data_IF_836863881762
#
_entry.id   IF_836863881762
#
_cell.length_a   1.000
_cell.length_b   1.000
_cell.length_c   1.000
_cell.angle_alpha   90.00
_cell.angle_beta   90.00
_cell.angle_gamma   90.00
#
_symmetry.space_group_name_H-M   'P 1'
#
loop_
_entity.id
_entity.type
_entity.pdbx_description
1 polymer ?
#
# COMPACT_ATOMS: atom_id res chain seq x y z
N UNK A 1 45.09 -20.41 -8.21
CA UNK A 1 44.21 -19.05 -8.91
C UNK A 1 44.64 -18.09 -8.14
N UNK A 2 45.43 -17.36 -7.39
CA UNK A 2 45.54 -15.94 -6.39
C UNK A 2 44.26 -15.30 -6.70
N UNK A 3 42.91 -14.91 -6.43
CA UNK A 3 42.01 -14.02 -6.71
C UNK A 3 42.76 -12.34 -6.14
N UNK A 4 43.51 -11.85 -6.78
CA UNK A 4 43.92 -10.41 -6.52
C UNK A 4 42.78 -9.93 -5.10
N UNK A 5 43.29 -9.16 -4.00
CA UNK A 5 42.03 -8.63 -3.18
C UNK A 5 41.44 -7.10 -4.09
N UNK A 6 40.29 -7.46 -4.20
CA UNK A 6 39.72 -6.29 -4.68
C UNK A 6 39.87 -5.12 -3.53
N UNK A 7 40.29 -4.11 -4.20
CA UNK A 7 41.06 -2.85 -3.92
C UNK A 7 39.50 -2.22 -3.47
N UNK A 8 39.09 -1.79 -2.34
CA UNK A 8 38.16 -0.84 -1.81
C UNK A 8 36.78 -1.09 -2.42
N UNK A 9 35.59 -1.29 -2.12
CA UNK A 9 34.55 -1.32 -2.72
C UNK A 9 34.02 0.19 -2.08
N UNK A 10 33.89 1.13 -3.04
CA UNK A 10 33.49 2.45 -3.10
C UNK A 10 32.16 2.35 -2.45
N UNK A 11 31.28 1.89 -3.15
CA UNK A 11 30.11 1.24 -2.59
C UNK A 11 29.80 0.87 -1.35
N UNK A 12 30.83 0.27 -0.87
CA UNK A 12 30.78 -0.25 0.65
C UNK A 12 30.89 0.91 1.61
N UNK A 13 32.17 1.57 1.16
CA UNK A 13 32.20 2.88 1.99
C UNK A 13 31.23 3.63 2.21
N UNK A 14 30.32 4.37 0.57
CA UNK A 14 29.72 5.05 0.70
C UNK A 14 28.49 4.76 1.95
N UNK A 15 28.01 3.40 2.14
CA UNK A 15 26.92 2.96 3.07
C UNK A 15 27.25 2.86 4.06
N UNK A 16 28.84 2.46 4.58
CA UNK A 16 28.99 2.58 5.98
C UNK A 16 29.33 4.43 6.55
N UNK A 17 29.37 5.03 5.42
CA UNK A 17 29.33 7.13 5.58
C UNK A 17 28.08 7.31 6.08
N UNK A 18 26.92 6.38 5.24
CA UNK A 18 25.66 6.60 5.54
C UNK A 18 25.24 5.93 6.95
N UNK A 19 25.32 4.64 7.12
CA UNK A 19 25.13 4.15 8.47
C UNK A 19 25.64 5.08 9.75
N UNK A 20 27.27 5.51 9.37
CA UNK A 20 27.38 6.47 10.79
C UNK A 20 26.82 7.66 11.06
N UNK A 21 25.72 8.01 10.06
CA UNK A 21 25.17 9.42 10.07
C UNK A 21 24.06 9.39 11.12
N UNK A 22 23.84 10.10 12.09
CA UNK A 22 22.30 9.99 12.80
C UNK A 22 21.29 9.23 12.27
N UNK A 23 20.25 9.10 12.90
CA UNK A 23 18.78 8.70 11.96
C UNK A 23 18.28 9.09 13.88
N UNK A 24 16.88 9.92 12.93
CA UNK A 24 15.87 10.72 13.93
C UNK A 24 14.45 10.55 13.69
N UNK A 25 14.39 9.28 12.91
CA UNK A 25 12.97 9.31 11.98
C UNK A 25 12.13 7.95 12.42
N UNK A 26 11.38 7.37 11.35
CA UNK A 26 11.09 6.06 11.86
C UNK A 26 11.80 5.62 11.80
N UNK A 27 11.45 3.99 12.50
CA UNK A 27 12.43 2.69 12.97
C UNK A 27 12.59 2.39 11.50
N UNK A 28 14.09 1.69 11.58
CA UNK A 28 14.94 1.04 10.54
C UNK A 28 14.37 -0.39 10.89
N UNK A 29 13.28 -1.18 11.28
CA UNK A 29 12.89 -1.87 11.62
C UNK A 29 10.86 -2.24 11.01
N UNK A 30 10.72 -3.15 10.95
CA UNK A 30 9.11 -3.17 11.20
C UNK A 30 8.64 -2.68 12.48
N UNK A 31 7.49 -2.11 12.53
CA UNK A 31 6.87 -1.21 13.65
C UNK A 31 5.03 -1.02 13.20
N UNK A 32 4.88 -1.70 14.63
CA UNK A 32 2.90 -1.67 14.42
C UNK A 32 2.32 -0.14 14.98
N UNK A 33 3.53 0.91 15.57
CA UNK A 33 2.98 2.11 16.07
C UNK A 33 2.99 2.96 14.39
N UNK A 34 2.01 4.18 14.89
CA UNK A 34 1.85 5.33 13.40
C UNK A 34 3.07 5.86 13.42
N UNK A 35 3.31 6.25 12.09
CA UNK A 35 4.17 7.04 11.37
C UNK A 35 3.47 7.77 9.94
N UNK A 36 3.60 8.90 9.91
CA UNK A 36 3.63 9.73 9.03
C UNK A 36 4.00 9.23 7.65
N UNK A 37 3.17 8.97 6.57
CA UNK A 37 3.66 8.20 5.46
C UNK A 37 4.96 9.13 4.82
N UNK A 38 5.35 10.19 4.86
CA UNK A 38 6.53 10.53 4.78
C UNK A 38 7.65 9.62 5.27
N UNK A 39 7.51 9.72 6.65
CA UNK A 39 8.74 9.13 7.38
C UNK A 39 9.24 7.58 7.19
N UNK A 40 8.21 6.73 6.66
CA UNK A 40 7.69 5.46 6.45
C UNK A 40 8.54 5.08 5.14
N UNK A 41 8.69 5.95 4.31
CA UNK A 41 9.29 6.45 3.28
C UNK A 41 10.19 6.81 3.11
N UNK A 42 10.82 7.75 4.09
CA UNK A 42 12.04 8.31 3.93
C UNK A 42 13.07 7.32 4.56
N UNK A 43 12.36 6.59 6.26
CA UNK A 43 13.01 5.02 6.43
C UNK A 43 13.39 3.77 6.07
N UNK A 44 12.47 3.83 4.76
CA UNK A 44 12.88 2.46 3.92
C UNK A 44 13.94 2.99 3.13
N UNK A 45 14.17 4.18 2.45
CA UNK A 45 15.26 5.05 1.51
C UNK A 45 16.35 5.59 2.53
N UNK A 46 16.78 5.03 3.69
CA UNK A 46 17.60 5.03 4.50
C UNK A 46 17.82 3.81 4.38
N UNK A 47 17.49 2.78 4.92
CA UNK A 47 17.53 1.12 4.79
C UNK A 47 18.45 0.66 3.61
N UNK A 48 17.64 1.15 2.21
CA UNK A 48 18.15 0.99 0.96
C UNK A 48 19.47 1.34 0.83
N UNK A 49 19.85 2.99 1.63
CA UNK A 49 21.05 3.54 1.29
C UNK A 49 22.06 2.80 2.51
N UNK A 50 22.15 2.11 2.99
CA UNK A 50 22.86 1.55 4.30
C UNK A 50 23.10 0.09 3.65
N UNK A 51 22.50 -0.64 3.21
CA UNK A 51 22.23 -1.84 3.19
C UNK A 51 22.26 -2.28 1.78
N UNK A 52 21.48 -1.44 0.78
CA UNK A 52 21.20 -1.59 -0.97
C UNK A 52 20.14 -1.47 -1.09
N UNK A 53 19.42 -2.12 -2.47
CA UNK A 53 18.27 -2.26 -2.90
C UNK A 53 17.85 -3.71 -2.69
N UNK A 54 18.59 -4.45 -3.02
CA UNK A 54 19.11 -6.06 -3.74
C UNK A 54 18.22 -6.62 -2.03
N UNK A 55 17.08 -7.81 -2.18
CA UNK A 55 16.26 -8.16 -0.82
C UNK A 55 16.41 -7.39 0.19
N UNK A 56 16.41 -5.50 -0.21
CA UNK A 56 15.88 -5.23 1.30
C UNK A 56 14.13 -4.92 1.75
N UNK A 57 13.00 -5.46 0.60
CA UNK A 57 12.33 -5.99 1.42
C UNK A 57 11.76 -7.12 2.71
N UNK A 58 12.79 -8.30 2.02
CA UNK A 58 12.26 -9.71 3.12
C UNK A 58 13.50 -9.48 4.19
N UNK A 59 15.04 -8.06 4.21
CA UNK A 59 15.27 -7.91 4.60
C UNK A 59 15.44 -7.18 5.58
N UNK A 60 14.90 -6.32 5.64
CA UNK A 60 14.35 -5.36 6.77
C UNK A 60 12.88 -5.25 7.12
N UNK A 61 12.28 -5.87 6.50
CA UNK A 61 10.78 -5.96 7.33
C UNK A 61 9.79 -4.63 7.51
N UNK A 62 10.65 -3.71 6.49
CA UNK A 62 10.26 -2.52 7.30
C UNK A 62 8.75 -1.90 6.09
N UNK A 63 8.07 -1.36 6.08
CA UNK A 63 7.00 -0.82 5.30
C UNK A 63 7.88 -0.03 4.42
N UNK A 64 7.12 -0.07 3.22
CA UNK A 64 7.62 0.02 1.86
C UNK A 64 6.26 0.38 1.31
N UNK A 65 6.68 1.49 0.15
CA UNK A 65 5.11 1.53 -0.54
C UNK A 65 3.99 0.56 -1.61
N UNK A 66 3.23 0.45 -1.89
CA UNK A 66 3.01 -1.00 -2.63
C UNK A 66 3.65 -0.72 -4.35
N UNK A 67 3.72 -1.45 -4.53
CA UNK A 67 4.72 -0.98 -6.28
C UNK A 67 3.50 -0.91 -7.13
N UNK A 68 2.05 -1.01 -7.40
CA UNK A 68 1.13 -0.65 -8.02
C UNK A 68 0.17 0.35 -7.70
N UNK A 69 0.55 1.44 -6.97
CA UNK A 69 0.35 2.58 -6.71
C UNK A 69 1.17 3.68 -7.21
N UNK A 70 0.43 4.26 -7.86
CA UNK A 70 0.98 5.50 -8.14
C UNK A 70 0.25 7.18 -7.36
N UNK A 71 0.71 6.91 -6.12
CA UNK A 71 0.48 7.63 -5.04
C UNK A 71 -1.26 7.66 -4.53
N UNK A 72 -1.09 8.10 -3.79
CA UNK A 72 -2.50 8.30 -2.60
C UNK A 72 -3.65 8.01 -3.26
N UNK A 73 -4.93 7.93 -2.74
CA UNK A 73 -6.20 7.27 -3.43
C UNK A 73 -6.70 8.91 -2.27
N UNK A 74 -6.92 9.78 -3.06
CA UNK A 74 -7.53 11.03 -2.19
C UNK A 74 -9.24 11.35 -1.86
N UNK A 75 -9.99 11.03 -1.34
CA UNK A 75 -11.51 11.96 -1.28
C UNK A 75 -11.86 12.34 0.02
N UNK A 76 -12.52 13.74 -0.26
CA UNK A 76 -12.93 14.79 0.89
C UNK A 76 -11.71 14.81 2.21
N UNK A 77 -10.61 15.07 1.19
CA UNK A 77 -9.42 15.36 2.56
C UNK A 77 -9.18 14.36 3.33
N UNK A 78 -9.17 13.38 3.15
CA UNK A 78 -8.73 11.73 3.50
C UNK A 78 -7.93 11.34 2.48
N UNK A 79 -6.86 10.69 2.57
CA UNK A 79 -5.78 9.94 1.75
C UNK A 79 -5.25 8.73 1.93
N UNK A 80 -5.20 7.88 1.32
CA UNK A 80 -5.38 6.06 1.27
C UNK A 80 -3.44 6.24 0.40
N UNK A 81 -2.50 5.79 1.94
CA UNK A 81 -1.26 5.36 1.74
C UNK A 81 -1.62 4.07 1.74
N UNK A 82 -1.37 3.39 0.66
CA UNK A 82 -0.92 1.78 1.49
C UNK A 82 0.84 1.47 1.04
N UNK A 83 0.94 0.74 2.37
CA UNK A 83 2.24 0.56 3.01
C UNK A 83 2.08 -1.10 2.51
N UNK A 84 3.29 -1.84 2.64
CA UNK A 84 3.38 -3.21 2.39
C UNK A 84 4.62 -3.81 3.36
N UNK A 85 4.87 -4.75 4.22
CA UNK A 85 5.99 -5.27 4.61
C UNK A 85 6.07 -6.78 4.45
N UNK A 86 7.12 -7.15 4.34
CA UNK A 86 7.23 -8.90 4.42
C UNK A 86 8.20 -9.20 5.59
N UNK A 87 6.92 -9.86 6.36
CA UNK A 87 6.78 -10.16 7.78
C UNK A 87 7.22 -11.68 7.66
N UNK A 88 7.45 -12.39 6.77
CA UNK A 88 8.15 -14.05 6.49
C UNK A 88 9.32 -13.68 6.34
N UNK A 89 10.08 -13.91 7.72
CA UNK A 89 11.88 -13.83 8.01
C UNK A 89 11.64 -15.28 8.46
N UNK A 90 12.57 -16.46 7.81
CA UNK A 90 13.60 -17.53 8.02
C UNK A 90 14.56 -17.62 7.88
N UNK A 91 15.41 -16.69 7.54
CA UNK A 91 16.53 -16.59 7.51
C UNK A 91 17.21 -16.90 9.38
N UNK A 92 18.26 -17.62 8.94
CA UNK A 92 19.11 -18.08 10.48
C UNK A 92 20.08 -16.58 11.21
N UNK A 93 20.27 -15.62 10.61
CA UNK A 93 21.22 -14.18 10.78
C UNK A 93 20.31 -13.70 11.59
N UNK A 94 19.45 -13.19 11.36
CA UNK A 94 18.08 -12.62 12.24
C UNK A 94 17.78 -13.15 13.38
N UNK A 95 17.88 -12.27 14.68
CA UNK A 95 17.19 -12.78 15.44
C UNK A 95 15.92 -12.20 15.88
N UNK A 96 15.01 -13.07 15.67
CA UNK A 96 13.20 -12.97 16.23
C UNK A 96 12.81 -13.21 17.74
N UNK A 97 13.72 -13.06 18.70
CA UNK A 97 13.57 -13.75 20.25
C UNK A 97 13.17 -12.68 20.78
N UNK A 98 13.85 -11.58 20.49
CA UNK A 98 13.48 -10.01 21.65
C UNK A 98 12.70 -9.41 20.84
N UNK A 99 12.12 -9.90 19.46
CA UNK A 99 11.38 -8.52 18.94
C UNK A 99 10.67 -9.66 17.79
N UNK A 100 9.84 -10.57 17.98
CA UNK A 100 9.22 -11.89 16.94
C UNK A 100 8.07 -10.73 15.64
N UNK A 101 8.77 -10.95 14.59
CA UNK A 101 7.74 -10.36 13.52
C UNK A 101 6.21 -11.32 13.64
N UNK A 102 5.41 -10.36 13.38
CA UNK A 102 3.89 -10.90 13.16
C UNK A 102 4.16 -12.31 11.88
N UNK A 103 4.93 -12.91 11.18
CA UNK A 103 4.86 -13.16 10.02
C UNK A 103 3.61 -12.78 8.91
N UNK A 104 3.84 -13.63 7.43
CA UNK A 104 2.59 -13.22 6.56
C UNK A 104 3.37 -11.91 6.10
N UNK A 105 2.33 -11.44 4.69
CA UNK A 105 2.72 -10.37 4.08
C UNK A 105 1.92 -9.38 4.87
N UNK A 106 2.12 -8.39 5.27
CA UNK A 106 1.17 -7.21 6.10
C UNK A 106 1.15 -5.84 5.16
N UNK A 107 0.10 -5.65 5.27
CA UNK A 107 -0.98 -4.55 4.45
C UNK A 107 -1.36 -3.23 5.61
N UNK A 108 -0.64 -1.90 5.34
CA UNK A 108 -1.20 -1.24 6.44
C UNK A 108 -1.88 -0.08 5.18
N UNK A 109 -3.12 0.43 5.51
CA UNK A 109 -3.69 1.66 4.91
C UNK A 109 -3.12 3.06 6.09
N UNK A 110 -2.86 3.54 5.76
CA UNK A 110 -2.74 5.29 6.63
C UNK A 110 -3.25 6.53 6.20
N UNK A 111 -3.90 7.18 7.09
CA UNK A 111 -4.42 8.23 6.21
C UNK A 111 -3.85 9.22 7.54
N UNK A 112 -2.88 10.34 6.76
CA UNK A 112 -2.15 11.08 7.66
C UNK A 112 -2.95 12.37 8.13
N UNK A 113 -4.09 12.83 7.69
CA UNK A 113 -4.31 14.06 8.57
C UNK A 113 -5.42 13.29 9.30
N UNK A 114 -5.79 12.11 9.84
CA UNK A 114 -6.27 11.74 10.85
C UNK A 114 -5.73 11.17 12.17
N UNK A 115 -3.99 10.98 11.48
CA UNK A 115 -3.44 9.95 12.20
C UNK A 115 -3.68 8.48 12.38
N UNK A 116 -4.48 8.03 11.50
CA UNK A 116 -5.09 7.04 11.49
C UNK A 116 -4.49 5.80 10.96
N UNK A 117 -4.02 4.81 11.09
CA UNK A 117 -4.08 3.57 10.81
C UNK A 117 -4.51 2.52 10.95
N UNK A 118 -5.05 1.32 10.20
CA UNK A 118 -4.86 -0.57 10.21
C UNK A 118 -3.81 -0.95 9.38
N UNK A 119 -3.45 -2.05 10.85
CA UNK A 119 -2.17 -2.93 9.88
C UNK A 119 -3.24 -4.51 9.61
N UNK A 120 -3.26 -5.05 8.58
CA UNK A 120 -3.71 -6.13 8.64
C UNK A 120 -2.66 -7.81 7.65
N UNK A 121 -3.74 -8.10 7.75
CA UNK A 121 -2.57 -9.42 7.00
C UNK A 121 -3.62 -9.88 5.40
N UNK A 122 -4.54 -9.11 4.97
CA UNK A 122 -5.18 -8.95 3.80
C UNK A 122 -5.04 -7.56 3.65
N UNK A 123 -4.36 -7.16 2.18
CA UNK A 123 -4.68 -6.19 1.02
C UNK A 123 -6.44 -5.42 0.91
N UNK A 124 -7.05 -6.65 0.86
CA UNK A 124 -8.21 -5.71 0.62
C UNK A 124 -8.77 -5.26 2.10
N UNK A 125 -8.66 -6.26 2.89
CA UNK A 125 -9.33 -5.48 4.16
C UNK A 125 -8.86 -4.31 4.46
N UNK A 126 -7.43 -4.43 4.51
CA UNK A 126 -6.83 -2.94 4.66
C UNK A 126 -7.33 -1.42 4.15
N UNK A 127 -7.62 -2.06 2.74
CA UNK A 127 -8.51 -1.15 1.91
C UNK A 127 -9.79 -0.66 1.91
N UNK A 128 -10.86 -1.86 2.49
CA UNK A 128 -12.00 -1.53 3.19
C UNK A 128 -11.99 -0.92 4.23
N UNK A 129 -10.88 -1.20 5.65
CA UNK A 129 -11.05 -0.89 6.71
C UNK A 129 -10.58 1.29 6.44
N UNK A 130 -10.08 1.28 4.97
CA UNK A 130 -9.54 2.63 5.36
C UNK A 130 -10.74 3.39 4.71
N UNK A 131 -11.85 3.02 3.64
CA UNK A 131 -13.13 3.25 3.13
C UNK A 131 -13.93 2.92 4.72
N UNK A 132 -14.22 2.23 5.00
CA UNK A 132 -14.49 2.46 6.42
C UNK A 132 -15.01 3.78 6.91
N UNK A 133 -13.24 4.52 7.34
CA UNK A 133 -13.03 5.36 8.10
C UNK A 133 -13.20 6.65 7.40
N UNK A 134 -13.02 6.62 6.06
CA UNK A 134 -12.96 8.05 5.10
C UNK A 134 -14.22 8.46 4.36
N UNK A 135 -14.97 7.17 3.90
CA UNK A 135 -16.38 7.44 3.10
C UNK A 135 -17.34 5.96 4.21
N UNK A 136 -17.80 6.77 4.98
CA UNK A 136 -19.10 6.08 5.85
C UNK A 136 -20.31 5.77 5.00
N UNK A 137 -20.57 4.54 5.19
CA UNK A 137 -22.13 4.02 4.24
C UNK A 137 -21.40 3.93 2.63
N UNK A 138 -20.15 4.09 2.46
CA UNK A 138 -19.94 2.89 1.38
C UNK A 138 -19.97 1.68 0.73
N UNK A 139 -20.37 0.85 1.19
CA UNK A 139 -21.12 -0.49 1.32
C UNK A 139 -22.20 -0.30 1.05
N UNK A 140 -23.28 0.79 1.34
CA UNK A 140 -24.71 0.57 0.62
C UNK A 140 -25.04 0.94 -0.60
N UNK A 141 -23.47 1.48 -1.53
CA UNK A 141 -23.61 1.99 -2.99
C UNK A 141 -24.03 0.77 -3.24
N UNK A 142 -24.81 1.22 -4.62
CA UNK A 142 -25.50 0.36 -5.85
C UNK A 142 -24.13 -0.52 -6.58
N UNK A 143 -24.21 -1.98 -6.44
CA UNK A 143 -23.20 -2.84 -7.08
C UNK A 143 -23.48 -2.76 -8.40
N UNK A 144 -22.34 -2.23 -9.37
CA UNK A 144 -22.41 -2.92 -10.46
C UNK A 144 -22.65 -4.15 -10.96
N UNK A 145 -23.47 -4.30 -12.04
CA UNK A 145 -23.29 -5.50 -12.11
C UNK A 145 -22.40 -6.60 -13.26
N UNK A 146 -22.01 -7.35 -13.02
CA UNK A 146 -20.69 -8.54 -13.58
C UNK A 146 -20.45 -8.14 -15.24
N UNK A 147 -21.58 -7.92 -16.36
CA UNK A 147 -21.80 -7.55 -17.34
C UNK A 147 -21.20 -6.58 -17.69
N UNK A 148 -21.44 -5.69 -16.81
CA UNK A 148 -21.25 -4.02 -17.13
C UNK A 148 -19.73 -3.92 -16.43
N UNK A 149 -19.51 -4.82 -15.67
CA UNK A 149 -18.10 -4.40 -14.40
C UNK A 149 -16.75 -4.42 -15.87
N UNK A 150 -16.32 -4.11 -16.75
CA UNK A 150 -15.56 -4.46 -17.48
C UNK A 150 -14.70 -3.05 -17.87
N UNK A 151 -13.49 -2.90 -17.56
CA UNK A 151 -12.55 -1.44 -17.89
C UNK A 151 -11.33 -1.50 -18.46
N UNK A 152 -12.28 -2.38 -19.91
CA UNK A 152 -11.13 -2.96 -21.11
C UNK A 152 -11.40 -1.60 -22.28
N UNK A 153 -11.88 -0.83 -21.87
CA UNK A 153 -12.12 0.22 -23.57
C UNK A 153 -12.62 1.35 -22.89
N UNK A 154 -12.24 2.54 -24.30
CA UNK A 154 -12.97 3.64 -23.42
C UNK A 154 -14.50 3.84 -23.39
N UNK A 155 -15.22 2.53 -24.45
CA UNK A 155 -16.56 2.86 -24.25
C UNK A 155 -17.16 2.18 -23.31
N UNK A 156 -16.58 1.26 -22.63
CA UNK A 156 -16.65 0.09 -21.79
C UNK A 156 -17.04 1.15 -20.53
N UNK A 157 -15.47 2.04 -20.13
CA UNK A 157 -15.61 2.88 -19.10
C UNK A 157 -16.38 3.75 -19.42
N UNK A 158 -17.02 4.47 -20.31
CA UNK A 158 -18.13 5.18 -20.57
C UNK A 158 -19.46 4.35 -20.28
N UNK A 159 -19.14 3.32 -20.63
CA UNK A 159 -20.78 3.03 -19.90
C UNK A 159 -21.03 2.36 -18.66
N UNK A 160 -20.05 2.54 -17.87
CA UNK A 160 -19.93 2.83 -16.27
C UNK A 160 -19.83 3.53 -15.56
N UNK A 161 -19.41 4.72 -16.40
CA UNK A 161 -19.64 6.01 -15.84
C UNK A 161 -20.96 6.80 -16.03
N UNK A 162 -21.85 6.51 -16.93
CA UNK A 162 -23.17 6.38 -17.04
C UNK A 162 -24.04 6.09 -16.70
N UNK A 163 -23.45 4.33 -15.84
CA UNK A 163 -24.27 3.34 -15.05
C UNK A 163 -24.37 4.60 -13.69
N UNK A 164 -22.91 5.18 -13.67
CA UNK A 164 -22.84 5.55 -11.93
C UNK A 164 -23.55 6.67 -11.90
N UNK A 165 -23.67 7.76 -12.62
CA UNK A 165 -24.64 9.11 -13.04
C UNK A 165 -26.05 8.59 -13.03
N UNK A 166 -26.40 7.36 -13.44
CA UNK A 166 -27.85 7.21 -13.29
C UNK A 166 -28.42 6.50 -12.11
N UNK A 167 -27.23 5.75 -11.36
CA UNK A 167 -27.62 5.04 -9.83
C UNK A 167 -27.18 5.42 -8.97
N UNK A 168 -25.77 6.16 -8.47
CA UNK A 168 -25.77 6.60 -7.65
C UNK A 168 -26.41 7.71 -7.25
N UNK A 169 -26.39 7.46 -5.87
CA UNK A 169 -27.37 9.08 -4.99
C UNK A 169 -26.57 9.91 -5.48
N UNK A 170 -27.02 11.32 -5.07
CA UNK A 170 -26.14 12.11 -5.86
C UNK A 170 -25.13 13.13 -4.88
N UNK A 171 -25.32 12.64 -3.48
CA UNK A 171 -23.93 13.04 -2.35
C UNK A 171 -22.84 12.13 -2.69
N UNK A 172 -23.00 10.60 -3.54
CA UNK A 172 -22.37 9.61 -3.96
C UNK A 172 -21.15 10.06 -4.89
N UNK A 173 -21.54 11.28 -5.78
CA UNK A 173 -21.69 11.34 -7.02
C UNK A 173 -20.26 12.15 -7.20
N UNK A 174 -19.17 12.47 -6.66
CA UNK A 174 -17.55 13.21 -6.33
C UNK A 174 -16.49 12.84 -6.69
N UNK A 175 -15.55 13.31 -6.97
CA UNK A 175 -13.54 12.62 -6.83
C UNK A 175 -13.62 12.03 -5.60
N UNK A 176 -13.15 10.73 -5.62
CA UNK A 176 -12.45 9.84 -4.85
C UNK A 176 -13.03 8.40 -4.32
N UNK A 177 -14.76 8.72 -4.84
CA UNK A 177 -16.10 7.79 -4.67
C UNK A 177 -15.22 6.26 -5.46
N UNK A 178 -15.34 5.52 -4.34
CA UNK A 178 -15.56 3.99 -5.03
C UNK A 178 -16.55 3.80 -5.85
N UNK A 179 -16.48 2.31 -6.31
CA UNK A 179 -17.67 2.35 -7.74
C UNK A 179 -17.23 0.30 -7.10
N UNK A 180 -18.84 0.00 -6.72
CA UNK A 180 -18.83 -1.30 -5.86
C UNK A 180 -18.95 -2.34 -7.28
N UNK A 181 -18.20 -3.48 -7.78
CA UNK A 181 -18.03 -4.45 -8.77
C UNK A 181 -18.80 -5.94 -8.11
N UNK A 182 -19.57 -6.75 -8.69
CA UNK A 182 -20.22 -7.96 -8.88
C UNK A 182 -18.82 -8.58 -9.46
N UNK A 183 -18.00 -9.75 -8.22
CA UNK A 183 -17.27 -10.48 -9.26
C UNK A 183 -17.99 -11.62 -9.79
N UNK A 184 -16.71 -12.58 -10.14
CA UNK A 184 -16.68 -13.65 -10.26
C UNK A 184 -16.14 -14.64 -9.58
N UNK A 185 -15.34 -15.80 -9.45
CA UNK A 185 -14.67 -16.27 -9.26
C UNK A 185 -13.16 -16.24 -8.50
N UNK A 186 -12.99 -15.38 -9.55
CA UNK A 186 -11.74 -15.22 -9.80
C UNK A 186 -11.88 -13.74 -10.03
N UNK A 187 -10.71 -13.04 -9.43
CA UNK A 187 -10.30 -11.48 -9.59
C UNK A 187 -10.76 -10.65 -8.55
N UNK A 188 -11.03 -10.92 -7.11
CA UNK A 188 -11.68 -10.16 -5.91
C UNK A 188 -11.01 -9.04 -5.45
N UNK A 189 -9.49 -9.08 -5.86
CA UNK A 189 -8.73 -8.15 -5.71
C UNK A 189 -9.37 -6.70 -5.87
N UNK A 190 -9.36 -5.84 -4.94
CA UNK A 190 -9.59 -4.24 -5.08
C UNK A 190 -8.62 -3.25 -6.02
N UNK A 191 -9.08 -2.23 -6.75
CA UNK A 191 -8.52 -1.95 -7.74
C UNK A 191 -8.18 -0.42 -7.92
N UNK A 192 -6.94 0.09 -7.34
CA UNK A 192 -6.96 1.71 -7.12
C UNK A 192 -7.52 2.32 -8.70
N UNK A 193 -8.22 3.55 -8.50
CA UNK A 193 -8.12 4.79 -9.76
C UNK A 193 -9.11 3.96 -10.58
N UNK A 194 -9.66 2.72 -10.36
CA UNK A 194 -10.59 2.32 -11.42
C UNK A 194 -11.98 2.58 -11.05
N UNK A 195 -12.36 3.11 -10.19
CA UNK A 195 -14.01 4.32 -10.19
C UNK A 195 -14.23 5.16 -11.54
N UNK A 196 -15.08 5.44 -12.15
CA UNK A 196 -15.01 6.90 -12.85
C UNK A 196 -14.92 7.94 -12.44
N UNK A 197 -15.09 7.72 -11.36
CA UNK A 197 -15.22 8.94 -10.16
C UNK A 197 -13.61 9.31 -9.28
N UNK A 198 -12.43 8.12 -9.69
CA UNK A 198 -11.25 8.25 -9.38
C UNK A 198 -10.59 7.79 -7.95
N UNK A 199 -11.82 6.94 -7.53
CA UNK A 199 -11.65 5.88 -6.16
C UNK A 199 -11.25 4.74 -6.64
N UNK A 200 -11.56 3.59 -5.92
CA UNK A 200 -11.57 2.51 -6.05
C UNK A 200 -12.48 1.49 -6.92
N UNK A 201 -11.92 0.82 -7.71
CA UNK A 201 -12.99 -0.19 -7.85
C UNK A 201 -13.17 -1.84 -6.65
N UNK A 202 -14.04 -1.56 -6.12
CA UNK A 202 -14.30 -2.55 -4.78
C UNK A 202 -14.78 -3.52 -5.43
N UNK A 203 -13.62 -4.85 -5.24
CA UNK A 203 -15.35 -6.14 -5.38
C UNK A 203 -16.36 -5.97 -3.89
N UNK A 204 -17.94 -6.61 -4.37
CA UNK A 204 -18.89 -7.08 -3.68
C UNK A 204 -18.71 -8.29 -3.82
N UNK A 205 -18.74 -8.68 -2.59
CA UNK A 205 -18.81 -10.03 -2.40
C UNK A 205 -20.28 -10.75 -2.01
#
# INVERSE_FOLDING_TARGET
>A
MTGEPTLFDLAEFEREAVAATPWDGAPLSYTADYYEPAALVAAFERYCAEHGHFGCIPRSHMWHRAYYLDGPTVTEGHELHMFTADAWCREVDHDHSAAPLPGGGRYQANCPRCAWHVITDNESAAVEAWHDHALPGWRELPILPRKLARFENKQRIAAVAAWVTATYPAAWQRPGVPILTERGEHGRRHVPGRSPLGGYDLAAD
#
